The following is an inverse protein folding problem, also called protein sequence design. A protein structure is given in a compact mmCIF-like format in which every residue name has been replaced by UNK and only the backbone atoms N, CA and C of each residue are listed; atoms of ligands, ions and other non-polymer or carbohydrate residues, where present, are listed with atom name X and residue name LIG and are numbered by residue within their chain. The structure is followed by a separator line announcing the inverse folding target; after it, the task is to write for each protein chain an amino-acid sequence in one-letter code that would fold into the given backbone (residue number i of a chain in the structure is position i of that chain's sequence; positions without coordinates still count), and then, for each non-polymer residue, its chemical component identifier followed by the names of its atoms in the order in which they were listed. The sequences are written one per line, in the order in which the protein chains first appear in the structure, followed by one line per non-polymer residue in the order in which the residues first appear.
data_IF_748430573967
#
_entry.id   IF_748430573967
#
_cell.length_a   1.000
_cell.length_b   1.000
_cell.length_c   1.000
_cell.angle_alpha   90.00
_cell.angle_beta   90.00
_cell.angle_gamma   90.00
#
_symmetry.space_group_name_H-M   'P 1'
#
loop_
_entity.id
_entity.type
_entity.pdbx_description
1 polymer ?
#
# COMPACT_ATOMS: atom_id res chain seq x y z
N UNK A 1 -22.31 -32.26 33.04
CA UNK A 1 -22.63 -31.17 31.64
C UNK A 1 -21.70 -30.20 31.20
N UNK A 2 -21.04 -30.74 30.07
CA UNK A 2 -19.67 -30.05 29.03
C UNK A 2 -20.37 -28.92 28.20
N UNK A 3 -19.87 -28.15 29.07
CA UNK A 3 -19.73 -26.53 28.20
C UNK A 3 -18.96 -25.83 26.92
N UNK A 4 -19.53 -26.82 25.87
CA UNK A 4 -18.68 -26.51 24.57
C UNK A 4 -18.74 -24.96 23.90
N UNK A 5 -17.83 -24.62 23.89
CA UNK A 5 -17.65 -22.80 23.60
C UNK A 5 -17.85 -23.12 22.00
N UNK A 6 -18.38 -22.34 21.33
CA UNK A 6 -18.36 -22.42 20.02
C UNK A 6 -17.34 -21.79 19.49
N UNK A 7 -16.66 -22.42 18.30
CA UNK A 7 -15.84 -21.37 17.78
C UNK A 7 -16.09 -20.49 16.97
N UNK A 8 -15.00 -19.26 16.59
CA UNK A 8 -15.13 -18.53 15.77
C UNK A 8 -15.23 -18.39 14.12
N UNK A 9 -14.88 -20.03 13.72
CA UNK A 9 -15.25 -20.61 12.73
C UNK A 9 -16.31 -21.33 12.63
N UNK A 10 -16.98 -21.50 13.54
CA UNK A 10 -18.52 -22.02 13.39
C UNK A 10 -19.95 -20.86 13.49
N UNK A 11 -19.19 -19.02 13.69
CA UNK A 11 -19.97 -18.48 13.42
C UNK A 11 -19.82 -17.56 11.70
N UNK A 12 -18.81 -17.54 11.67
CA UNK A 12 -18.46 -17.41 10.07
C UNK A 12 -19.50 -18.28 9.13
N UNK A 13 -19.40 -20.02 9.51
CA UNK A 13 -20.13 -20.56 8.46
C UNK A 13 -22.32 -20.44 8.76
N UNK A 14 -22.48 -19.98 9.66
CA UNK A 14 -23.63 -19.69 9.95
C UNK A 14 -24.09 -17.96 9.10
N UNK A 15 -23.45 -17.42 8.65
CA UNK A 15 -23.34 -16.18 8.32
C UNK A 15 -24.15 -16.25 6.90
N UNK A 16 -23.36 -16.93 6.32
CA UNK A 16 -23.30 -17.37 4.70
C UNK A 16 -24.99 -17.46 4.40
N UNK A 17 -25.71 -17.17 4.74
CA UNK A 17 -27.44 -17.81 4.41
C UNK A 17 -28.18 -16.30 4.67
N UNK A 18 -28.02 -15.23 4.50
CA UNK A 18 -28.78 -13.93 4.47
C UNK A 18 -28.82 -13.04 3.35
N UNK A 19 -29.71 -13.65 2.34
CA UNK A 19 -29.99 -11.97 1.21
C UNK A 19 -29.59 -11.98 0.12
N UNK A 20 -29.70 -13.07 -0.42
CA UNK A 20 -29.80 -13.09 -2.38
C UNK A 20 -31.12 -11.59 -2.10
N UNK A 21 -30.76 -10.69 -2.83
CA UNK A 21 -31.59 -9.59 -3.32
C UNK A 21 -31.44 -8.96 -4.46
N UNK A 22 -31.95 -9.24 -5.61
CA UNK A 22 -32.02 -8.31 -6.92
C UNK A 22 -31.09 -7.10 -7.26
N UNK A 23 -31.19 -7.34 -8.54
CA UNK A 23 -30.55 -6.14 -9.63
C UNK A 23 -31.48 -5.09 -9.62
N UNK A 24 -31.11 -3.95 -10.01
CA UNK A 24 -30.89 -3.30 -11.23
C UNK A 24 -30.80 -1.90 -11.10
N UNK A 25 -30.09 -0.68 -11.46
CA UNK A 25 -30.06 0.46 -11.44
C UNK A 25 -28.86 1.09 -12.14
N UNK A 26 -29.15 1.32 -13.92
CA UNK A 26 -28.64 1.52 -14.43
C UNK A 26 -28.04 3.46 -14.25
N UNK A 27 -26.79 3.50 -13.45
CA UNK A 27 -27.04 5.28 -13.45
C UNK A 27 -25.44 5.61 -14.18
N UNK A 28 -25.37 5.97 -15.41
CA UNK A 28 -24.66 6.89 -16.15
C UNK A 28 -24.80 8.05 -15.34
N UNK A 29 -23.89 8.51 -14.56
CA UNK A 29 -23.61 10.05 -14.60
C UNK A 29 -22.87 10.62 -15.36
N UNK A 30 -22.94 11.07 -16.71
CA UNK A 30 -22.24 11.65 -17.55
C UNK A 30 -21.69 12.99 -16.76
N UNK A 31 -20.06 12.54 -16.67
CA UNK A 31 -19.22 13.97 -16.18
C UNK A 31 -19.34 14.84 -17.48
N UNK A 32 -20.28 15.94 -17.98
CA UNK A 32 -19.46 16.52 -18.98
C UNK A 32 -17.95 16.73 -18.30
N UNK A 33 -17.13 17.11 -19.71
CA UNK A 33 -15.94 17.50 -19.57
C UNK A 33 -15.99 19.41 -19.60
N UNK A 34 -15.55 19.68 -18.48
CA UNK A 34 -15.51 21.41 -18.29
C UNK A 34 -14.52 21.82 -19.05
N UNK A 35 -14.51 22.49 -19.99
CA UNK A 35 -13.58 23.47 -20.43
C UNK A 35 -12.66 24.43 -20.17
N UNK A 36 -11.17 24.02 -19.74
CA UNK A 36 -10.72 24.73 -18.62
C UNK A 36 -10.13 26.49 -19.42
N UNK A 37 -10.67 27.15 -18.38
CA UNK A 37 -10.42 28.78 -18.29
C UNK A 37 -8.86 28.88 -18.71
N UNK A 38 -8.48 29.80 -19.64
CA UNK A 38 -6.97 30.54 -19.23
C UNK A 38 -6.76 31.50 -17.77
N UNK A 39 -5.78 31.06 -16.87
CA UNK A 39 -5.40 32.34 -16.17
C UNK A 39 -4.38 32.55 -16.18
N UNK A 40 -4.29 33.90 -16.89
CA UNK A 40 -2.81 34.90 -17.44
C UNK A 40 -2.74 35.77 -16.09
N UNK A 41 -1.52 35.38 -15.48
CA UNK A 41 -1.32 35.38 -13.88
C UNK A 41 -0.63 36.84 -13.53
N UNK A 42 -0.34 36.63 -11.98
CA UNK A 42 0.05 37.62 -11.19
C UNK A 42 1.55 37.37 -10.70
N UNK A 43 2.69 38.01 -10.55
CA UNK A 43 3.74 37.51 -10.62
C UNK A 43 4.28 37.93 -9.21
N UNK A 44 3.67 37.43 -7.91
CA UNK A 44 4.21 37.45 -6.79
C UNK A 44 5.32 36.23 -6.08
N UNK A 45 6.39 36.61 -5.74
CA UNK A 45 7.78 35.99 -5.33
C UNK A 45 6.97 34.57 -4.92
N UNK A 46 6.81 33.38 -5.70
CA UNK A 46 5.89 32.38 -5.30
C UNK A 46 6.31 31.26 -6.10
N UNK A 47 6.19 29.85 -4.39
CA UNK A 47 5.81 28.67 -4.39
C UNK A 47 5.60 27.97 -5.59
N UNK A 48 5.29 28.66 -6.50
CA UNK A 48 4.50 28.15 -7.11
C UNK A 48 4.33 27.06 -8.54
N UNK A 49 5.67 27.02 -8.79
CA UNK A 49 5.99 25.85 -9.67
C UNK A 49 5.88 24.31 -9.44
N UNK A 50 4.88 23.99 -8.17
CA UNK A 50 5.03 22.94 -8.02
C UNK A 50 3.40 22.29 -8.17
N UNK A 51 3.59 22.30 -9.79
CA UNK A 51 2.17 22.01 -10.78
C UNK A 51 1.94 20.28 -10.84
N UNK A 52 0.75 19.85 -10.74
CA UNK A 52 0.68 18.64 -10.80
C UNK A 52 1.16 17.81 -12.36
N UNK A 53 1.71 17.31 -12.68
CA UNK A 53 1.99 16.14 -14.01
C UNK A 53 1.30 15.22 -14.19
N UNK A 54 0.91 15.30 -15.28
CA UNK A 54 0.45 14.22 -15.87
C UNK A 54 -0.94 13.87 -15.21
N UNK A 55 -1.89 13.10 -15.62
CA UNK A 55 -3.18 12.39 -15.39
C UNK A 55 -2.46 10.83 -15.18
N UNK A 56 -2.98 10.05 -14.18
CA UNK A 56 -3.31 8.42 -13.88
C UNK A 56 -4.26 7.96 -14.98
N UNK A 57 -3.98 7.00 -15.64
CA UNK A 57 -5.32 6.63 -16.20
C UNK A 57 -6.44 5.86 -15.30
N UNK A 58 -7.55 6.11 -15.10
CA UNK A 58 -8.68 5.44 -14.07
C UNK A 58 -7.82 3.81 -14.07
N UNK A 59 -8.10 3.50 -13.13
CA UNK A 59 -7.73 2.28 -12.39
C UNK A 59 -6.06 1.78 -12.67
N UNK A 60 -5.42 2.39 -12.79
CA UNK A 60 -4.07 1.82 -12.99
C UNK A 60 -3.18 1.65 -11.71
N UNK A 61 -3.59 2.31 -10.95
CA UNK A 61 -3.32 2.52 -9.08
C UNK A 61 -4.65 3.17 -8.73
N UNK A 62 -4.50 2.17 -7.14
CA UNK A 62 -5.41 2.31 -5.94
C UNK A 62 -4.85 2.78 -4.76
N UNK A 63 -4.78 3.83 -4.54
CA UNK A 63 -4.25 4.45 -3.81
C UNK A 63 -4.59 4.36 -2.39
N UNK A 64 -6.13 4.01 -2.17
CA UNK A 64 -6.46 3.09 -0.98
C UNK A 64 -5.84 1.44 -0.63
N UNK A 65 -6.25 1.07 -1.77
CA UNK A 65 -5.21 -0.36 -1.56
C UNK A 65 -3.41 -0.29 -0.82
N UNK A 66 -2.83 0.41 -1.94
CA UNK A 66 -2.03 0.55 -1.49
C UNK A 66 -1.47 1.61 -0.01
N UNK A 67 -1.99 2.23 0.53
CA UNK A 67 -2.07 3.05 1.83
C UNK A 67 -2.58 2.00 2.86
N UNK A 68 -3.14 0.85 2.64
CA UNK A 68 -3.69 -0.10 3.93
C UNK A 68 -2.95 -1.11 3.29
N UNK A 69 -2.31 -1.56 2.58
CA UNK A 69 -1.44 -3.08 2.17
C UNK A 69 -0.07 -3.09 3.25
N UNK A 70 -0.03 -3.84 4.44
CA UNK A 70 0.72 -3.89 5.11
C UNK A 70 1.22 -5.60 5.02
N UNK A 71 2.56 -5.32 4.80
CA UNK A 71 3.68 -6.53 5.01
C UNK A 71 3.20 -6.90 6.31
N UNK A 72 2.90 -8.41 6.97
CA UNK A 72 2.75 -8.71 7.87
C UNK A 72 4.36 -9.97 8.48
N UNK A 73 4.88 -10.12 7.11
CA UNK A 73 6.03 -11.15 7.38
C UNK A 73 5.74 -12.25 6.96
N UNK A 74 6.68 -13.09 7.17
CA UNK A 74 6.61 -14.59 7.67
C UNK A 74 6.26 -14.95 9.23
N UNK A 75 5.21 -15.78 9.98
CA UNK A 75 5.07 -15.78 11.02
C UNK A 75 5.32 -17.18 11.46
N UNK A 76 6.26 -17.53 12.72
CA UNK A 76 6.31 -18.89 13.17
C UNK A 76 6.11 -18.42 15.02
N UNK A 77 6.46 -18.98 15.93
CA UNK A 77 6.34 -19.64 16.99
C UNK A 77 7.86 -19.74 17.55
N UNK A 78 8.50 -18.86 18.74
CA UNK A 78 9.80 -19.36 19.11
C UNK A 78 9.62 -20.53 20.50
N UNK A 79 10.10 -21.06 20.83
CA UNK A 79 10.64 -21.75 21.96
C UNK A 79 9.83 -21.69 23.18
N UNK A 80 10.21 -20.20 23.43
CA UNK A 80 9.50 -19.41 24.45
C UNK A 80 7.93 -19.18 24.04
N UNK A 81 7.36 -19.22 23.13
CA UNK A 81 5.91 -19.10 23.21
C UNK A 81 6.05 -17.55 22.36
N UNK A 82 6.75 -17.05 22.39
CA UNK A 82 6.53 -15.91 21.52
C UNK A 82 6.35 -15.73 20.03
N UNK A 83 5.36 -14.96 19.77
CA UNK A 83 6.00 -14.51 18.12
C UNK A 83 7.22 -14.08 17.15
N UNK A 84 6.94 -14.56 16.19
CA UNK A 84 8.39 -14.10 15.29
C UNK A 84 8.14 -14.06 14.25
N UNK A 85 8.17 -12.50 13.78
CA UNK A 85 8.29 -12.52 11.98
C UNK A 85 8.88 -11.86 11.74
N UNK A 86 9.62 -12.49 10.65
CA UNK A 86 10.25 -12.24 9.56
C UNK A 86 10.25 -11.73 8.38
N UNK A 87 11.26 -11.07 7.95
CA UNK A 87 11.09 -9.66 6.60
C UNK A 87 12.43 -9.94 5.87
N UNK A 88 11.64 -10.15 4.71
CA UNK A 88 12.76 -9.90 3.66
C UNK A 88 12.98 -8.80 2.85
N UNK A 89 14.29 -7.52 2.89
CA UNK A 89 14.30 -6.23 2.68
C UNK A 89 15.39 -6.03 1.78
N UNK A 90 15.32 -5.70 0.59
CA UNK A 90 16.29 -5.75 -0.82
C UNK A 90 16.32 -4.43 -0.30
N UNK A 91 17.73 -3.44 -0.75
CA UNK A 91 17.98 -1.92 -1.03
C UNK A 91 18.59 -2.23 -2.41
N UNK A 92 17.98 -1.48 -3.69
CA UNK A 92 17.78 -1.58 -5.09
C UNK A 92 17.68 -0.51 -5.59
N UNK A 93 18.71 0.05 -6.65
CA UNK A 93 18.88 1.20 -7.67
C UNK A 93 17.91 0.58 -8.89
N UNK A 94 16.60 1.62 -8.68
CA UNK A 94 15.46 1.37 -9.54
C UNK A 94 15.05 2.45 -10.45
N UNK A 95 14.85 2.77 -11.83
CA UNK A 95 14.23 3.69 -12.14
C UNK A 95 12.62 3.68 -11.92
N UNK A 96 12.01 4.36 -11.25
CA UNK A 96 10.68 4.60 -11.07
C UNK A 96 10.22 5.82 -12.05
N UNK A 97 8.91 6.24 -12.58
CA UNK A 97 8.04 6.48 -13.19
C UNK A 97 6.97 7.31 -11.71
N UNK A 98 7.58 8.61 -11.52
CA UNK A 98 6.96 9.29 -10.77
C UNK A 98 5.76 10.44 -11.30
N UNK A 99 5.68 10.54 -12.47
CA UNK A 99 4.61 11.27 -13.63
C UNK A 99 4.94 10.45 -14.30
N UNK A 100 3.53 10.88 -15.79
CA UNK A 100 3.50 10.22 -16.97
C UNK A 100 4.70 10.80 -17.49
N UNK A 101 5.65 9.83 -17.81
CA UNK A 101 6.94 10.26 -18.90
C UNK A 101 8.40 10.80 -18.34
N UNK A 102 8.09 10.95 -16.58
CA UNK A 102 8.96 11.42 -15.66
C UNK A 102 9.68 10.36 -15.10
N UNK A 103 11.18 10.01 -15.36
CA UNK A 103 11.21 8.56 -14.58
C UNK A 103 12.73 9.12 -13.29
N UNK A 104 12.70 8.24 -12.59
CA UNK A 104 13.45 9.16 -11.65
C UNK A 104 14.57 7.73 -11.11
N UNK A 105 16.07 7.70 -10.91
CA UNK A 105 16.67 6.86 -10.45
C UNK A 105 16.67 6.83 -9.21
N UNK A 106 16.23 5.77 -8.50
CA UNK A 106 15.32 6.11 -6.77
C UNK A 106 16.36 4.95 -6.36
N UNK A 107 16.64 4.77 -4.87
CA UNK A 107 17.20 3.66 -3.63
C UNK A 107 15.64 3.29 -3.73
N UNK A 108 15.24 1.84 -3.35
CA UNK A 108 14.31 1.79 -3.58
C UNK A 108 14.29 0.27 -2.03
N UNK A 109 13.56 -0.11 -1.32
CA UNK A 109 13.04 -1.32 -1.09
C UNK A 109 12.23 -2.41 -1.64
N UNK A 110 12.67 -3.45 -1.49
CA UNK A 110 12.05 -4.46 -2.41
C UNK A 110 11.05 -3.69 -3.85
N UNK A 111 11.90 -3.09 -4.84
CA UNK A 111 11.65 -2.11 -5.64
C UNK A 111 10.48 -1.55 -5.93
N UNK A 112 10.36 -0.75 -4.46
CA UNK A 112 8.92 -0.32 -4.56
C UNK A 112 9.22 1.53 -4.29
N UNK A 113 8.80 2.36 -3.85
CA UNK A 113 8.84 3.50 -3.56
C UNK A 113 7.29 4.32 -2.87
N UNK A 114 6.79 4.31 -1.50
CA UNK A 114 7.92 4.32 -0.73
C UNK A 114 7.71 2.79 -0.32
N UNK A 115 8.70 1.71 0.64
CA UNK A 115 9.32 1.22 0.87
C UNK A 115 8.08 0.15 1.51
N UNK A 116 7.89 -1.21 1.33
CA UNK A 116 7.10 -2.01 2.32
C UNK A 116 6.51 -1.31 3.66
N UNK A 117 5.45 -1.37 3.80
CA UNK A 117 4.72 -0.73 5.34
C UNK A 117 5.04 -2.45 6.24
N UNK A 118 6.15 -2.53 7.17
CA UNK A 118 5.85 -3.34 7.91
C UNK A 118 4.95 -3.17 9.14
N UNK A 119 3.96 -4.12 9.42
CA UNK A 119 3.01 -4.07 10.12
C UNK A 119 3.47 -4.99 11.37
N UNK A 120 3.31 -5.07 12.73
CA UNK A 120 3.50 -5.60 13.67
C UNK A 120 2.68 -5.88 14.91
N UNK A 121 2.72 -6.91 15.86
CA UNK A 121 1.95 -6.46 17.40
C UNK A 121 2.67 -6.32 18.15
N UNK A 122 2.50 -5.36 19.40
CA UNK A 122 3.51 -5.46 19.91
C UNK A 122 3.68 -6.62 20.94
N UNK A 123 4.75 -6.93 21.31
CA UNK A 123 5.19 -8.06 22.02
C UNK A 123 6.04 -9.20 20.88
N UNK A 124 5.74 -9.07 19.72
CA UNK A 124 6.00 -9.47 18.31
C UNK A 124 7.45 -9.75 18.42
N UNK A 125 8.54 -10.48 18.34
CA UNK A 125 10.29 -10.95 17.64
C UNK A 125 10.51 -10.64 16.36
N UNK A 126 10.93 -9.43 15.79
CA UNK A 126 11.20 -9.17 14.64
C UNK A 126 12.50 -9.62 14.40
N UNK A 127 12.78 -10.10 13.16
CA UNK A 127 14.10 -10.64 12.51
C UNK A 127 13.55 -9.81 10.64
N UNK A 128 14.42 -8.91 10.63
CA UNK A 128 14.92 -8.72 9.38
C UNK A 128 16.19 -8.43 8.41
N UNK A 129 16.07 -9.28 7.24
CA UNK A 129 17.03 -10.03 6.58
C UNK A 129 17.33 -8.65 5.87
N UNK A 130 17.77 -7.69 5.97
CA UNK A 130 18.41 -6.96 4.96
C UNK A 130 19.53 -7.36 3.61
N UNK A 131 19.28 -7.05 2.37
CA UNK A 131 20.42 -7.23 1.67
C UNK A 131 20.44 -6.05 0.78
N UNK A 132 21.57 -5.48 0.74
CA UNK A 132 22.27 -4.74 0.09
C UNK A 132 22.66 -5.04 -1.43
N UNK A 133 21.90 -4.46 -3.01
CA UNK A 133 22.07 -5.23 -4.48
C UNK A 133 22.20 -3.44 -4.57
N UNK A 134 22.05 -2.16 -4.03
CA UNK A 134 23.00 -1.18 -4.51
C UNK A 134 24.30 -0.81 -5.09
N UNK A 135 24.26 0.24 -5.59
CA UNK A 135 25.86 0.78 -6.02
C UNK A 135 26.58 1.18 -4.65
N UNK A 136 25.51 1.33 -3.34
CA UNK A 136 26.38 2.35 -2.48
C UNK A 136 25.29 1.30 -1.11
N UNK A 137 26.42 1.98 0.01
CA UNK A 137 26.51 1.40 1.14
C UNK A 137 24.83 2.01 2.01
N UNK A 138 24.39 1.05 1.90
CA UNK A 138 22.59 1.07 2.78
C UNK A 138 22.56 0.45 4.07
N UNK A 139 21.54 1.31 5.11
CA UNK A 139 20.80 0.79 5.99
C UNK A 139 19.84 0.42 6.32
N UNK A 140 19.42 -0.21 7.39
CA UNK A 140 17.63 0.39 7.69
C UNK A 140 18.09 1.15 9.61
N UNK A 141 16.93 2.05 9.36
CA UNK A 141 16.84 2.88 11.19
C UNK A 141 15.20 2.39 10.86
N UNK A 142 15.00 2.06 12.39
CA UNK A 142 13.34 1.68 13.05
C UNK A 142 13.17 2.98 14.20
#
# INVERSE_FOLDING_TARGET
MTNRKLSRREAIKAGALGTVGLATGVGATLAAPVPGLPVQGDVHGSHHDMVTVGQLAPGSFDPTAFLTHFDGGAVSTLPSGQTLREYEIVAEDREIEVAPGVFYPAWTYNGQVPGPTIRVTEGDRLRVRFTNKGGHSHSIHF
#
